data_IF_158926389566
#
_entry.id   IF_158926389566
#
_cell.length_a   1.000
_cell.length_b   1.000
_cell.length_c   1.000
_cell.angle_alpha   90.00
_cell.angle_beta   90.00
_cell.angle_gamma   90.00
#
_symmetry.space_group_name_H-M   'P 1'
#
loop_
_entity.id
_entity.type
_entity.pdbx_description
1 polymer ?
#
# COMPACT_ATOMS: atom_id res chain seq x y z
N UNK A 1 -24.57 -4.09 0.98
CA UNK A 1 -24.36 -5.80 0.42
C UNK A 1 -22.87 -6.05 1.19
N UNK A 2 -22.75 -7.56 1.21
CA UNK A 2 -21.51 -8.05 1.64
C UNK A 2 -21.30 -9.28 0.69
N UNK A 3 -20.17 -9.04 -0.01
CA UNK A 3 -19.81 -10.07 -1.08
C UNK A 3 -18.69 -10.94 -0.21
N UNK A 4 -18.83 -12.41 -0.55
CA UNK A 4 -18.38 -13.41 -0.08
C UNK A 4 -17.63 -14.44 -1.05
N UNK A 5 -16.73 -14.69 -0.99
CA UNK A 5 -15.86 -15.64 -1.98
C UNK A 5 -15.48 -16.85 -1.41
N UNK A 6 -15.31 -18.13 -2.08
CA UNK A 6 -14.84 -19.44 -1.50
C UNK A 6 -13.11 -19.30 -2.31
N UNK A 7 -12.41 -19.61 -1.02
CA UNK A 7 -10.70 -20.03 -0.73
C UNK A 7 -9.66 -18.67 -0.84
N UNK A 8 -8.87 -19.09 -0.39
CA UNK A 8 -7.72 -17.73 -0.30
C UNK A 8 -7.40 -17.33 -1.44
N UNK A 9 -7.48 -17.97 -2.47
CA UNK A 9 -6.94 -17.84 -3.94
C UNK A 9 -7.60 -17.18 -4.99
N UNK A 10 -8.75 -16.86 -4.30
CA UNK A 10 -9.86 -16.24 -5.01
C UNK A 10 -9.23 -14.67 -5.70
N UNK A 11 -9.08 -14.84 -7.14
CA UNK A 11 -8.61 -13.34 -7.69
C UNK A 11 -9.22 -11.81 -7.28
N UNK A 12 -10.46 -12.43 -6.77
CA UNK A 12 -11.04 -11.08 -6.25
C UNK A 12 -10.60 -10.72 -5.26
N UNK A 13 -9.67 -11.30 -4.23
CA UNK A 13 -9.46 -10.87 -2.68
C UNK A 13 -7.76 -10.23 -2.96
N UNK A 14 -6.88 -10.49 -4.13
CA UNK A 14 -5.84 -10.16 -4.57
C UNK A 14 -5.72 -8.96 -5.53
N UNK A 15 -5.09 -7.93 -4.83
CA UNK A 15 -5.13 -6.43 -5.50
C UNK A 15 -3.84 -5.93 -5.54
N UNK A 16 -3.53 -5.13 -6.31
CA UNK A 16 -2.02 -4.49 -6.87
C UNK A 16 -1.68 -2.87 -6.82
N UNK A 17 -3.23 -2.31 -6.46
CA UNK A 17 -3.05 -0.86 -6.54
C UNK A 17 -3.92 -0.86 -5.59
N UNK A 18 -3.40 0.17 -4.51
CA UNK A 18 -4.23 1.15 -3.58
C UNK A 18 -4.46 2.66 -3.83
N UNK A 19 -4.70 3.34 -3.36
CA UNK A 19 -4.77 5.16 -3.05
C UNK A 19 -4.83 4.93 -1.46
N UNK A 20 -3.95 5.65 -1.15
CA UNK A 20 -3.22 6.27 0.06
C UNK A 20 -3.93 7.60 0.47
N UNK A 21 -3.92 8.25 1.58
CA UNK A 21 -4.64 9.31 1.67
C UNK A 21 -3.42 9.28 2.79
N UNK A 22 -3.67 10.83 3.49
CA UNK A 22 -3.00 11.57 4.49
C UNK A 22 -1.59 10.64 4.63
N UNK A 23 -0.57 10.54 3.79
CA UNK A 23 0.27 10.05 4.13
C UNK A 23 1.64 10.87 4.95
N UNK A 24 1.99 9.92 5.94
CA UNK A 24 2.48 11.22 6.78
C UNK A 24 4.06 10.46 7.02
N UNK A 25 5.08 11.62 6.20
CA UNK A 25 6.39 11.13 6.61
C UNK A 25 7.31 11.24 7.43
N UNK A 26 7.93 10.47 8.42
CA UNK A 26 8.80 10.83 9.23
C UNK A 26 9.60 11.85 9.52
N UNK A 27 10.42 11.79 8.07
CA UNK A 27 11.10 12.93 7.69
C UNK A 27 10.78 13.78 6.45
N UNK A 28 11.20 14.74 6.37
CA UNK A 28 11.18 16.07 5.42
C UNK A 28 11.69 15.08 4.02
N UNK A 29 11.76 13.85 3.68
CA UNK A 29 12.31 12.75 2.33
C UNK A 29 11.19 13.44 1.17
N UNK A 30 11.82 13.61 0.35
CA UNK A 30 10.87 13.85 -0.72
C UNK A 30 10.97 12.64 -1.51
N UNK A 31 9.79 11.75 -1.88
CA UNK A 31 9.72 10.85 -2.54
C UNK A 31 10.70 10.86 -4.07
N UNK A 32 11.56 11.34 -3.66
CA UNK A 32 12.52 10.97 -5.31
C UNK A 32 13.50 9.66 -5.37
N UNK A 33 12.64 8.65 -4.67
CA UNK A 33 13.75 7.60 -5.20
C UNK A 33 12.95 6.42 -5.93
N UNK A 34 13.90 5.30 -6.25
CA UNK A 34 13.15 4.54 -7.24
C UNK A 34 13.11 2.72 -6.44
N UNK A 35 13.23 3.05 -5.39
CA UNK A 35 13.64 1.24 -4.55
C UNK A 35 12.98 1.42 -3.02
N UNK A 36 11.46 1.42 -3.04
CA UNK A 36 10.29 1.64 -2.03
C UNK A 36 9.96 -0.12 -1.76
N UNK A 37 9.73 -0.36 -0.24
CA UNK A 37 8.89 -1.11 -0.38
C UNK A 37 7.49 -0.93 0.69
N UNK A 38 6.14 -1.67 0.70
CA UNK A 38 5.58 -1.25 1.52
C UNK A 38 4.61 -2.38 2.06
N UNK A 39 4.17 -2.04 3.00
CA UNK A 39 3.32 -2.94 3.96
C UNK A 39 2.21 -2.75 4.38
N UNK A 40 1.18 -3.63 4.19
CA UNK A 40 -0.28 -3.02 4.19
C UNK A 40 -0.86 -3.77 5.39
N UNK A 41 -0.27 -4.97 6.07
CA UNK A 41 -0.56 -5.82 7.16
C UNK A 41 0.38 -5.51 8.25
N UNK A 42 -0.02 -5.35 9.16
CA UNK A 42 1.35 -5.71 10.17
C UNK A 42 1.72 -7.40 10.66
N UNK A 43 2.72 -6.82 10.67
CA UNK A 43 3.93 -8.16 9.97
C UNK A 43 3.78 -8.99 8.93
N UNK A 44 3.13 -8.77 7.71
CA UNK A 44 3.30 -9.05 6.19
C UNK A 44 4.61 -8.42 6.02
N UNK A 45 5.69 -9.60 5.12
CA UNK A 45 6.86 -9.34 3.95
C UNK A 45 6.32 -7.75 3.30
N UNK A 46 7.72 -7.20 3.30
CA UNK A 46 7.08 -5.87 2.70
C UNK A 46 7.64 -5.96 1.07
N UNK A 47 6.74 -5.48 0.19
CA UNK A 47 6.50 -5.59 -1.11
C UNK A 47 7.02 -4.54 -1.93
N UNK A 48 8.31 -4.94 -2.87
CA UNK A 48 8.40 -3.64 -3.61
C UNK A 48 7.32 -2.86 -4.46
N UNK A 49 7.41 -1.70 -4.30
CA UNK A 49 6.05 -1.03 -4.27
C UNK A 49 6.93 0.43 -5.49
N UNK A 50 5.85 1.06 -6.49
CA UNK A 50 5.81 2.38 -7.09
C UNK A 50 4.91 3.23 -6.32
N UNK A 51 5.53 4.58 -6.03
CA UNK A 51 4.73 5.45 -5.46
C UNK A 51 4.11 6.17 -6.24
N UNK A 52 3.30 6.91 -7.01
CA UNK A 52 3.20 8.28 -7.29
C UNK A 52 1.69 8.89 -6.93
N UNK A 53 2.26 10.64 -6.97
CA UNK A 53 1.49 11.53 -6.24
C UNK A 53 0.19 11.53 -7.43
N UNK A 54 -0.94 11.81 -7.07
CA UNK A 54 -2.00 12.80 -7.57
C UNK A 54 -2.43 13.42 -7.02
N UNK A 55 -3.55 14.33 -7.18
CA UNK A 55 -4.11 15.44 -6.58
C UNK A 55 -5.23 15.37 -5.48
N UNK A 56 -5.12 13.90 -5.01
CA UNK A 56 -5.94 13.50 -3.73
C UNK A 56 -5.32 12.47 -2.74
N UNK A 57 -4.11 12.57 -2.98
CA UNK A 57 -2.92 11.67 -2.10
C UNK A 57 -1.39 10.95 -2.82
N UNK A 58 -1.55 9.48 -2.96
CA UNK A 58 -0.65 8.93 -3.62
C UNK A 58 -0.79 7.44 -4.19
N UNK A 59 -0.78 7.07 -4.78
CA UNK A 59 -1.20 5.51 -5.98
C UNK A 59 0.08 4.76 -5.25
N UNK A 60 -0.36 3.59 -4.45
CA UNK A 60 0.85 2.11 -4.28
C UNK A 60 0.42 1.04 -5.24
N UNK A 61 1.62 0.97 -5.88
CA UNK A 61 1.41 -0.15 -7.22
C UNK A 61 2.43 -0.81 -6.40
N UNK A 62 2.06 -2.04 -6.63
CA UNK A 62 2.76 -3.36 -5.63
C UNK A 62 3.60 -3.90 -6.97
N UNK A 63 4.64 -4.37 -6.51
CA UNK A 63 5.23 -5.56 -7.64
C UNK A 63 4.78 -6.92 -7.42
N UNK A 64 4.00 -7.32 -6.49
CA UNK A 64 3.33 -8.49 -5.85
C UNK A 64 1.77 -7.95 -5.95
N UNK A 65 0.93 -9.01 -5.86
CA UNK A 65 -0.27 -9.08 -5.55
C UNK A 65 -0.56 -9.21 -4.20
N UNK A 66 -1.08 -8.11 -3.13
CA UNK A 66 -1.72 -7.89 -2.17
C UNK A 66 -2.74 -8.24 -1.59
N UNK A 67 -3.07 -9.68 -0.90
CA UNK A 67 -4.09 -10.42 -0.29
C UNK A 67 -4.91 -9.57 0.51
N UNK A 68 -6.22 -9.16 -0.15
CA UNK A 68 -7.32 -8.66 0.58
C UNK A 68 -6.74 -7.12 1.54
N UNK A 69 -6.02 -6.39 0.82
CA UNK A 69 -6.57 -4.88 1.15
C UNK A 69 -7.70 -4.05 1.88
N UNK A 70 -7.53 -3.55 2.25
CA UNK A 70 -8.84 -3.01 3.40
C UNK A 70 -8.82 -1.63 3.40
N UNK A 71 -10.08 -0.97 3.20
CA UNK A 71 -10.01 0.33 3.47
C UNK A 71 -9.62 1.01 4.84
N UNK A 72 -9.09 1.87 5.37
CA UNK A 72 -8.90 1.79 6.43
C UNK A 72 -7.92 1.40 7.19
N UNK A 73 -7.32 0.70 6.84
CA UNK A 73 -6.11 -0.26 7.45
C UNK A 73 -4.75 0.62 6.77
N UNK A 74 -3.62 0.42 7.86
CA UNK A 74 -2.51 1.71 7.37
C UNK A 74 -1.60 1.12 6.21
N UNK A 75 -1.14 1.78 5.15
CA UNK A 75 0.30 1.09 4.86
C UNK A 75 1.38 2.15 5.23
N UNK A 76 2.46 1.15 5.21
CA UNK A 76 3.54 1.74 6.08
C UNK A 76 4.47 1.79 4.65
N UNK A 77 5.12 2.55 4.63
CA UNK A 77 6.57 2.64 3.70
C UNK A 77 7.62 2.59 3.91
N UNK A 78 8.38 2.19 2.98
CA UNK A 78 10.40 2.00 3.78
C UNK A 78 10.95 1.84 2.64
N UNK A 79 12.19 2.37 2.86
CA UNK A 79 13.32 2.31 1.99
C UNK A 79 14.18 1.48 1.93
N UNK A 80 14.44 0.55 1.98
CA UNK A 80 15.37 -0.49 2.44
C UNK A 80 15.15 -0.99 3.98
N UNK A 81 15.94 -0.53 4.46
CA UNK A 81 15.54 -1.04 6.14
C UNK A 81 14.97 0.48 6.79
N UNK A 82 14.84 1.34 6.07
CA UNK A 82 14.48 2.85 6.87
C UNK A 82 12.27 3.21 6.74
N UNK A 83 12.33 2.92 8.40
CA UNK A 83 10.62 3.38 8.13
C UNK A 83 10.70 4.64 7.60
N UNK A 84 10.22 5.23 5.90
CA UNK A 84 9.57 6.40 5.73
C UNK A 84 8.48 6.97 6.69
N UNK A 85 7.30 6.64 6.17
CA UNK A 85 6.44 6.85 7.64
C UNK A 85 5.14 6.63 6.89
N UNK A 86 3.67 6.50 7.00
CA UNK A 86 2.54 5.34 6.29
C UNK A 86 1.54 6.45 6.12
N UNK A 87 0.16 5.80 5.78
CA UNK A 87 -0.62 6.66 5.10
C UNK A 87 -1.76 5.52 5.71
N UNK A 88 -3.22 6.27 5.27
CA UNK A 88 -4.27 5.61 4.81
C UNK A 88 -4.97 4.60 4.24
N UNK A 89 -4.97 3.63 3.66
CA UNK A 89 -5.59 2.96 2.54
C UNK A 89 -7.13 3.68 2.15
N UNK A 90 -7.01 4.44 1.35
CA UNK A 90 -8.40 5.38 0.82
C UNK A 90 -9.58 4.35 0.02
N UNK A 91 -8.99 3.47 -0.77
CA UNK A 91 -9.67 3.50 -1.92
C UNK A 91 -9.08 2.01 -2.40
N UNK A 92 -9.13 1.08 -3.27
CA UNK A 92 -8.86 -0.31 -3.84
C UNK A 92 -9.36 -0.71 -5.55
N UNK A 93 -8.11 -0.89 -6.03
CA UNK A 93 -8.11 -0.71 -7.48
C UNK A 93 -8.58 -2.19 -8.12
#
# INVERSE_FOLDING_TARGET
MLYVVQGKDNPKLWKNIVSVSELHLINETSLLNNNYTASIRYRSQDTPVKVTQNENGYIFEFSAPQWAPAVGQSLVLFQENECLGGGVISEIH
#
